data_IF_833603555705
#
_entry.id   IF_833603555705
#
_cell.length_a   1.000
_cell.length_b   1.000
_cell.length_c   1.000
_cell.angle_alpha   90.00
_cell.angle_beta   90.00
_cell.angle_gamma   90.00
#
_symmetry.space_group_name_H-M   'P 1'
#
loop_
_entity.id
_entity.type
_entity.pdbx_description
1 polymer ?
#
# COMPACT_ATOMS: atom_id res chain seq x y z
N UNK A 1 41.63 -51.14 -12.84
CA UNK A 1 40.53 -50.03 -11.82
C UNK A 1 40.94 -50.80 -10.48
N UNK A 2 42.14 -50.33 -9.53
CA UNK A 2 42.20 -51.25 -8.46
C UNK A 2 41.39 -51.07 -7.21
N UNK A 3 41.47 -51.56 -6.14
CA UNK A 3 40.48 -51.60 -5.21
C UNK A 3 40.17 -49.98 -4.37
N UNK A 4 41.46 -49.26 -4.62
CA UNK A 4 41.18 -47.90 -4.37
C UNK A 4 39.98 -47.16 -4.63
N UNK A 5 40.26 -47.39 -5.99
CA UNK A 5 39.64 -46.44 -7.00
C UNK A 5 38.21 -47.20 -7.41
N UNK A 6 37.49 -47.89 -6.93
CA UNK A 6 36.19 -48.89 -6.64
C UNK A 6 35.45 -48.09 -5.76
N UNK A 7 36.19 -47.99 -4.14
CA UNK A 7 36.20 -47.65 -3.05
C UNK A 7 35.76 -45.53 -3.21
N UNK A 8 36.59 -45.17 -4.03
CA UNK A 8 36.20 -43.63 -4.76
C UNK A 8 34.77 -43.65 -5.40
N UNK A 9 34.67 -44.17 -6.03
CA UNK A 9 33.86 -44.04 -6.84
C UNK A 9 32.23 -44.54 -6.60
N UNK A 10 32.45 -45.39 -5.17
CA UNK A 10 31.43 -46.15 -4.50
C UNK A 10 30.90 -44.69 -3.64
N UNK A 11 31.95 -43.77 -3.04
CA UNK A 11 31.81 -42.84 -2.04
C UNK A 11 31.20 -41.55 -2.73
N UNK A 12 31.72 -41.50 -3.89
CA UNK A 12 31.13 -39.99 -5.22
C UNK A 12 29.61 -40.95 -5.58
N UNK A 13 29.62 -41.82 -5.58
CA UNK A 13 27.82 -42.10 -5.83
C UNK A 13 26.86 -42.17 -4.74
N UNK A 14 27.73 -42.34 -3.56
CA UNK A 14 26.51 -42.63 -2.18
C UNK A 14 26.62 -41.15 -2.06
N UNK A 15 27.48 -40.31 -1.89
CA UNK A 15 27.39 -38.91 -1.69
C UNK A 15 26.02 -38.09 -2.33
N UNK A 16 26.55 -38.76 -4.09
CA UNK A 16 25.51 -37.71 -4.72
C UNK A 16 24.27 -38.11 -4.40
N UNK A 17 23.83 -39.57 -4.33
CA UNK A 17 22.68 -40.08 -3.60
C UNK A 17 21.93 -39.45 -2.50
N UNK A 18 22.88 -38.99 -1.68
CA UNK A 18 22.59 -38.20 0.20
C UNK A 18 21.90 -36.52 -0.58
N UNK A 19 22.92 -36.20 -1.46
CA UNK A 19 22.35 -34.71 -1.93
C UNK A 19 20.89 -34.97 -2.66
N UNK A 20 21.04 -35.64 -3.41
CA UNK A 20 19.29 -35.87 -4.39
C UNK A 20 18.44 -36.29 -3.39
N UNK A 21 18.78 -36.56 -2.94
CA UNK A 21 17.33 -37.44 -1.60
C UNK A 21 17.25 -35.92 -0.17
N UNK A 22 17.93 -35.16 -0.28
CA UNK A 22 18.14 -33.97 0.32
C UNK A 22 17.40 -33.21 0.27
N UNK A 23 17.70 -32.81 -1.00
CA UNK A 23 17.04 -31.95 -2.39
C UNK A 23 15.87 -32.23 -2.60
N UNK A 24 15.29 -33.35 -2.62
CA UNK A 24 13.42 -33.99 -3.03
C UNK A 24 13.06 -34.21 -1.55
N UNK A 25 13.63 -34.37 -0.50
CA UNK A 25 12.95 -34.00 1.26
C UNK A 25 12.78 -32.10 1.16
N UNK A 26 13.46 -31.27 0.63
CA UNK A 26 13.38 -29.57 1.01
C UNK A 26 12.34 -29.14 0.09
N UNK A 27 12.30 -30.12 -1.45
CA UNK A 27 11.40 -29.46 -2.46
C UNK A 27 9.96 -30.09 -1.41
N UNK A 28 9.77 -31.19 -1.10
CA UNK A 28 8.58 -31.43 -0.44
C UNK A 28 7.84 -30.78 0.50
N UNK A 29 8.92 -30.31 1.14
CA UNK A 29 8.94 -29.47 2.32
C UNK A 29 8.43 -27.79 2.07
N UNK A 30 9.09 -27.50 1.13
CA UNK A 30 8.65 -26.22 0.46
C UNK A 30 7.16 -26.52 0.06
N UNK A 31 6.75 -27.64 -0.91
CA UNK A 31 5.18 -27.62 -1.75
C UNK A 31 4.11 -28.07 -0.67
N UNK A 32 4.61 -28.21 1.00
CA UNK A 32 3.93 -28.47 1.76
C UNK A 32 3.50 -27.16 2.30
N UNK A 33 4.41 -26.53 2.55
CA UNK A 33 4.21 -25.16 3.65
C UNK A 33 4.14 -23.85 2.49
N UNK A 34 4.05 -24.02 1.26
CA UNK A 34 3.95 -22.93 0.20
C UNK A 34 2.90 -21.94 0.37
N UNK A 35 2.33 -21.73 1.59
CA UNK A 35 1.08 -20.79 1.66
C UNK A 35 1.61 -19.83 3.10
N UNK A 36 2.72 -19.67 3.31
CA UNK A 36 3.14 -18.55 4.32
C UNK A 36 4.08 -17.56 4.06
N UNK A 37 3.87 -16.94 2.92
CA UNK A 37 4.68 -15.81 2.21
C UNK A 37 6.08 -16.40 1.93
N UNK A 38 6.38 -17.23 2.26
CA UNK A 38 7.99 -17.19 2.31
C UNK A 38 8.85 -17.58 1.23
N UNK A 39 9.38 -16.85 0.19
CA UNK A 39 10.30 -17.34 -1.02
C UNK A 39 11.81 -18.19 -0.21
N UNK A 40 11.60 -19.54 -1.16
CA UNK A 40 13.15 -19.96 -0.99
C UNK A 40 13.93 -19.85 -2.29
N UNK A 41 15.09 -19.50 -2.17
CA UNK A 41 16.03 -20.18 -3.34
C UNK A 41 15.85 -21.70 -3.47
N UNK A 42 16.53 -21.69 -4.93
CA UNK A 42 16.65 -23.43 -5.32
C UNK A 42 17.46 -24.04 -4.38
N UNK A 43 18.08 -23.69 -3.59
CA UNK A 43 19.09 -24.24 -2.37
C UNK A 43 18.33 -24.34 -1.41
N UNK A 44 17.24 -23.68 -1.11
CA UNK A 44 16.15 -24.05 0.28
C UNK A 44 16.78 -22.97 1.35
N UNK A 45 17.68 -21.96 0.67
CA UNK A 45 17.63 -20.90 1.87
C UNK A 45 16.84 -20.06 1.67
N UNK A 46 16.17 -19.43 2.95
CA UNK A 46 15.37 -18.42 2.81
C UNK A 46 15.46 -17.12 1.45
N UNK A 47 15.21 -17.13 1.17
CA UNK A 47 15.45 -15.89 0.05
C UNK A 47 14.72 -14.26 1.18
N UNK A 48 15.89 -13.74 1.44
CA UNK A 48 15.63 -12.78 2.24
C UNK A 48 15.00 -12.22 1.41
N UNK A 49 13.73 -11.45 2.12
CA UNK A 49 12.83 -10.97 1.65
C UNK A 49 13.38 -9.68 0.21
N UNK A 50 13.02 -9.27 -0.59
CA UNK A 50 13.62 -8.64 -1.26
C UNK A 50 13.82 -6.89 -0.37
N UNK A 51 15.02 -6.30 -0.30
CA UNK A 51 15.24 -5.14 0.35
C UNK A 51 14.28 -4.24 -0.02
N UNK A 52 13.84 -3.65 -1.99
CA UNK A 52 13.06 -3.23 -2.30
C UNK A 52 11.27 -3.30 -1.70
N UNK A 53 10.96 -4.34 -0.95
CA UNK A 53 9.43 -4.26 -0.40
C UNK A 53 9.65 -3.88 1.20
N UNK A 54 10.51 -3.46 1.47
CA UNK A 54 10.95 -2.96 2.89
C UNK A 54 10.80 -1.04 2.49
N UNK A 55 11.81 -1.03 1.52
CA UNK A 55 12.56 0.42 1.43
C UNK A 55 11.02 1.60 0.79
N UNK A 56 10.21 1.10 -0.03
CA UNK A 56 8.84 1.40 -0.45
C UNK A 56 8.12 1.51 0.81
N UNK A 57 7.78 0.44 1.46
CA UNK A 57 7.19 0.80 3.13
C UNK A 57 7.37 1.98 3.90
N UNK A 58 8.40 1.90 3.95
CA UNK A 58 9.14 2.98 4.84
C UNK A 58 9.19 4.18 4.38
N UNK A 59 9.47 4.13 2.69
CA UNK A 59 9.42 5.46 2.41
C UNK A 59 7.57 6.00 1.74
N UNK A 60 7.22 5.50 2.75
CA UNK A 60 5.69 6.35 2.76
C UNK A 60 5.13 6.37 4.30
N UNK A 61 5.77 7.30 5.02
CA UNK A 61 5.27 7.41 6.53
C UNK A 61 4.30 8.29 6.34
N UNK A 62 3.07 7.47 6.51
CA UNK A 62 1.72 8.20 6.17
C UNK A 62 1.60 9.00 8.14
N UNK A 63 1.79 7.80 8.54
CA UNK A 63 1.20 8.47 10.00
C UNK A 63 2.29 9.65 10.80
N UNK A 64 3.62 9.27 10.70
CA UNK A 64 4.54 10.72 11.29
C UNK A 64 5.10 11.58 10.29
N UNK A 65 4.73 11.28 8.43
CA UNK A 65 4.49 12.83 7.61
C UNK A 65 3.35 13.28 7.75
N UNK A 66 1.96 12.65 7.56
CA UNK A 66 0.79 13.57 7.26
C UNK A 66 0.04 13.13 8.84
N UNK A 67 -0.37 12.11 9.28
CA UNK A 67 -1.37 12.27 10.27
C UNK A 67 -1.01 12.64 12.06
N UNK A 68 0.44 12.73 12.17
CA UNK A 68 0.88 13.26 13.00
C UNK A 68 1.39 14.64 12.77
N UNK A 69 0.91 15.55 11.21
CA UNK A 69 1.36 17.20 11.42
C UNK A 69 -0.23 17.42 11.26
N UNK A 70 -1.28 17.09 10.98
CA UNK A 70 -2.24 17.52 10.44
C UNK A 70 -3.56 17.19 11.33
N UNK A 71 -3.40 16.37 12.65
CA UNK A 71 -4.61 15.66 13.10
C UNK A 71 -5.90 16.49 13.30
N UNK A 72 -5.96 17.57 13.68
CA UNK A 72 -7.41 18.26 13.27
C UNK A 72 -7.84 18.71 12.21
N UNK A 73 -6.96 19.44 11.52
CA UNK A 73 -7.11 19.78 9.72
C UNK A 73 -7.54 18.11 9.47
N UNK A 74 -7.38 17.31 9.68
CA UNK A 74 -7.71 16.02 9.06
C UNK A 74 -8.94 15.85 9.47
N UNK A 75 -9.57 15.97 10.93
CA UNK A 75 -10.73 15.67 11.49
C UNK A 75 -11.93 16.83 11.00
N UNK A 76 -11.08 18.20 10.37
CA UNK A 76 -11.96 18.42 9.50
C UNK A 76 -11.98 18.39 8.37
N UNK A 77 -11.49 18.07 7.30
CA UNK A 77 -11.42 17.95 5.92
C UNK A 77 -12.51 16.33 6.32
N UNK A 78 -12.52 15.15 7.53
CA UNK A 78 -13.66 14.16 7.12
C UNK A 78 -14.93 14.74 7.55
N UNK A 79 -15.37 15.97 8.45
CA UNK A 79 -16.67 16.64 8.54
C UNK A 79 -16.91 17.03 7.33
N UNK A 80 -16.31 17.43 6.81
CA UNK A 80 -16.66 18.32 5.23
C UNK A 80 -17.25 17.59 4.30
N UNK A 81 -16.52 15.60 4.12
CA UNK A 81 -16.79 14.93 3.37
C UNK A 81 -17.89 14.82 4.23
N UNK A 82 -18.48 14.33 5.15
CA UNK A 82 -19.76 13.89 5.67
C UNK A 82 -21.37 14.87 5.44
N UNK A 83 -20.58 16.18 5.46
CA UNK A 83 -21.49 17.23 5.31
C UNK A 83 -22.03 17.32 3.68
N UNK A 84 -21.04 17.18 2.64
CA UNK A 84 -21.52 17.03 1.91
C UNK A 84 -22.22 16.08 1.03
N UNK A 85 -21.98 14.47 2.16
CA UNK A 85 -22.40 13.08 1.64
C UNK A 85 -24.02 13.57 2.15
N UNK A 86 -24.46 14.29 3.59
CA UNK A 86 -25.57 14.46 4.10
C UNK A 86 -26.52 15.42 3.45
N UNK A 87 -25.61 16.27 2.50
CA UNK A 87 -26.55 17.61 1.76
C UNK A 87 -26.63 16.62 0.73
N UNK A 88 -25.98 15.98 -0.15
CA UNK A 88 -26.24 15.28 -1.42
C UNK A 88 -27.50 14.08 -1.45
N UNK A 89 -27.10 13.04 -0.48
CA UNK A 89 -27.08 12.01 -0.13
C UNK A 89 -27.70 11.41 1.19
N UNK A 90 -28.58 11.78 1.98
CA UNK A 90 -28.34 11.76 3.40
C UNK A 90 -29.51 10.55 4.15
N UNK A 91 -29.77 9.77 3.14
CA UNK A 91 -30.19 8.59 2.93
C UNK A 91 -28.94 7.48 2.79
N UNK A 92 -27.75 8.00 2.41
CA UNK A 92 -26.88 6.91 2.14
C UNK A 92 -25.99 6.96 3.02
N UNK A 93 -24.51 6.11 3.42
CA UNK A 93 -23.44 5.25 4.23
C UNK A 93 -22.68 6.71 3.43
N UNK A 94 -21.91 7.18 4.06
CA UNK A 94 -20.76 7.71 3.23
C UNK A 94 -20.44 7.12 2.20
N UNK A 95 -20.01 8.05 0.98
CA UNK A 95 -19.52 8.08 -0.14
C UNK A 95 -18.98 9.38 -1.28
N UNK A 96 -18.00 9.02 -1.80
CA UNK A 96 -17.80 9.52 -2.78
C UNK A 96 -18.25 9.38 -3.97
N UNK A 97 -19.07 10.33 -4.40
CA UNK A 97 -19.72 9.87 -5.90
C UNK A 97 -18.53 11.24 -6.74
N UNK A 98 -17.48 10.28 -7.44
CA UNK A 98 -16.54 10.76 -8.41
C UNK A 98 -16.99 11.38 -9.78
N UNK A 99 -18.45 10.47 -9.72
CA UNK A 99 -18.45 11.14 -11.15
C UNK A 99 -19.22 12.70 -11.62
N UNK A 100 -19.51 13.06 -9.93
CA UNK A 100 -20.10 14.60 -9.94
C UNK A 100 -18.75 15.88 -9.64
N UNK A 101 -17.15 15.11 -9.65
CA UNK A 101 -16.44 15.96 -9.29
C UNK A 101 -15.38 16.47 -10.61
N UNK A 102 -15.87 17.06 -11.35
CA UNK A 102 -15.41 17.53 -12.16
C UNK A 102 -14.95 18.98 -12.32
N UNK A 103 -15.29 19.69 -11.73
CA UNK A 103 -15.18 21.13 -11.29
C UNK A 103 -13.72 21.44 -9.98
N UNK A 104 -13.14 20.34 -9.35
CA UNK A 104 -12.62 19.86 -7.84
C UNK A 104 -11.62 21.20 -8.05
N UNK A 105 -10.73 21.87 -9.43
CA UNK A 105 -9.31 22.68 -9.20
C UNK A 105 -10.78 24.33 -8.68
N UNK A 106 -11.69 24.48 -9.90
CA UNK A 106 -12.22 25.81 -9.94
C UNK A 106 -12.84 26.09 -8.66
N UNK A 107 -13.64 25.09 -8.14
CA UNK A 107 -13.99 25.06 -6.33
C UNK A 107 -12.98 25.07 -5.48
N UNK A 108 -12.19 24.35 -5.56
CA UNK A 108 -10.75 24.60 -4.68
C UNK A 108 -10.68 26.00 -4.70
N UNK A 109 -10.18 27.24 -6.22
CA UNK A 109 -10.13 28.60 -6.47
C UNK A 109 -11.25 29.16 -5.58
N UNK A 110 -12.27 28.98 -5.95
CA UNK A 110 -13.74 29.66 -5.54
C UNK A 110 -13.04 29.80 -3.87
N UNK A 111 -13.41 28.87 -3.55
CA UNK A 111 -13.53 28.48 -1.44
C UNK A 111 -11.79 29.28 -1.42
N UNK A 112 -10.60 29.40 -2.11
CA UNK A 112 -9.60 30.08 -1.08
C UNK A 112 -10.01 31.31 -1.17
N UNK A 113 -10.75 32.08 -2.31
CA UNK A 113 -10.55 33.74 -2.47
C UNK A 113 -12.03 33.82 -1.31
N UNK A 114 -13.05 32.53 -1.04
CA UNK A 114 -14.01 33.36 -0.54
C UNK A 114 -13.56 33.49 0.99
N UNK A 115 -12.81 32.39 1.65
CA UNK A 115 -12.05 32.66 2.51
C UNK A 115 -11.25 33.44 2.96
N UNK A 116 -10.65 34.62 2.21
CA UNK A 116 -9.90 35.72 1.96
C UNK A 116 -11.14 36.52 2.74
N UNK A 117 -12.16 36.70 2.23
CA UNK A 117 -13.56 37.77 2.93
C UNK A 117 -14.40 37.12 4.15
N UNK A 118 -14.47 35.67 4.20
CA UNK A 118 -15.19 34.95 5.59
C UNK A 118 -14.76 33.49 5.13
N UNK A 119 -14.19 33.40 6.50
CA UNK A 119 -13.50 32.02 6.78
C UNK A 119 -14.86 31.10 6.79
N UNK A 120 -15.65 30.82 6.98
CA UNK A 120 -16.96 29.98 6.86
C UNK A 120 -17.89 30.21 5.78
N UNK A 121 -18.37 29.14 5.23
CA UNK A 121 -19.35 29.40 4.25
C UNK A 121 -20.37 28.71 4.94
N UNK A 122 -20.99 29.51 3.77
CA UNK A 122 -23.22 29.50 3.99
C UNK A 122 -23.86 28.38 4.89
N UNK A 123 -23.01 26.69 4.67
CA UNK A 123 -23.20 25.96 5.53
C UNK A 123 -22.46 25.35 6.56
N UNK A 124 -21.88 27.00 7.17
CA UNK A 124 -21.23 26.48 8.51
C UNK A 124 -19.87 25.86 8.13
N UNK A 125 -19.26 25.21 7.62
CA UNK A 125 -18.22 24.15 6.80
C UNK A 125 -17.00 25.36 6.28
N UNK A 126 -15.75 25.65 6.74
CA UNK A 126 -14.98 26.32 6.76
C UNK A 126 -14.23 26.14 5.29
N UNK A 127 -13.99 27.10 4.47
CA UNK A 127 -13.96 27.38 3.38
C UNK A 127 -12.35 26.44 3.13
N UNK A 128 -11.72 26.74 3.69
CA UNK A 128 -9.68 25.78 3.85
C UNK A 128 -10.09 24.31 4.03
N UNK A 129 -10.68 24.05 5.09
CA UNK A 129 -11.49 22.69 4.60
C UNK A 129 -11.97 22.09 3.17
N UNK A 130 -12.68 22.64 2.65
CA UNK A 130 -13.31 22.46 1.50
C UNK A 130 -11.69 22.58 0.31
N UNK A 131 -11.18 23.52 0.06
CA UNK A 131 -10.09 23.35 -0.02
C UNK A 131 -9.08 22.28 -0.24
N UNK A 132 -8.50 21.97 1.23
CA UNK A 132 -8.00 20.63 1.32
C UNK A 132 -8.70 19.56 0.69
N UNK A 133 -10.15 19.38 1.15
CA UNK A 133 -10.78 18.32 0.52
C UNK A 133 -10.96 18.21 -0.78
N UNK A 134 -11.02 18.80 -2.18
CA UNK A 134 -10.76 19.23 -3.16
C UNK A 134 -9.57 18.89 -3.69
N UNK A 135 -8.52 19.67 -3.61
CA UNK A 135 -7.09 19.27 -3.33
C UNK A 135 -6.86 17.57 -3.50
N UNK A 136 -7.13 17.10 -2.16
CA UNK A 136 -7.27 15.81 -1.92
C UNK A 136 -7.79 14.65 -2.98
N UNK A 137 -8.93 15.15 -3.53
CA UNK A 137 -10.07 14.83 -4.66
C UNK A 137 -9.03 14.95 -5.75
N UNK A 138 -8.49 15.85 -6.40
CA UNK A 138 -8.11 16.19 -7.55
C UNK A 138 -6.47 14.92 -7.75
N UNK A 139 -6.14 15.10 -6.80
CA UNK A 139 -4.86 14.36 -6.28
C UNK A 139 -5.12 12.75 -6.59
N UNK A 140 -6.18 12.29 -5.88
CA UNK A 140 -6.75 10.84 -5.92
C UNK A 140 -7.08 11.06 -7.48
N UNK A 141 -7.82 11.31 -8.18
CA UNK A 141 -8.04 11.55 -9.41
C UNK A 141 -7.17 10.72 -10.19
N UNK A 142 -6.34 11.74 -10.25
CA UNK A 142 -5.08 12.26 -11.05
C UNK A 142 -3.94 10.97 -10.30
N UNK A 143 -4.21 10.29 -9.91
CA UNK A 143 -3.06 9.21 -9.54
C UNK A 143 -3.91 7.34 -9.86
N UNK A 144 -5.24 7.86 -9.84
CA UNK A 144 -5.91 6.38 -10.48
C UNK A 144 -6.01 6.70 -11.90
N UNK A 145 -5.86 7.78 -12.84
CA UNK A 145 -5.50 7.46 -14.45
C UNK A 145 -4.08 7.68 -14.66
N UNK A 146 -3.16 7.08 -13.76
CA UNK A 146 -2.05 7.52 -14.65
C UNK A 146 -1.61 5.92 -14.65
#
# INVERSE_FOLDING_TARGET
MNSLDKLIQITKNFNKELEESSREKRINIIAQNGNDGYHYNLDGELDSPKKEVNEDRKGMPVYSGVLAYFPDALKEVAKCSLAGNNQHHPEKPLHWDKSKSFDNEDALVRHLIDHSKNPLDDDGVLHLTKVAWRALASLQIYLENK
#
